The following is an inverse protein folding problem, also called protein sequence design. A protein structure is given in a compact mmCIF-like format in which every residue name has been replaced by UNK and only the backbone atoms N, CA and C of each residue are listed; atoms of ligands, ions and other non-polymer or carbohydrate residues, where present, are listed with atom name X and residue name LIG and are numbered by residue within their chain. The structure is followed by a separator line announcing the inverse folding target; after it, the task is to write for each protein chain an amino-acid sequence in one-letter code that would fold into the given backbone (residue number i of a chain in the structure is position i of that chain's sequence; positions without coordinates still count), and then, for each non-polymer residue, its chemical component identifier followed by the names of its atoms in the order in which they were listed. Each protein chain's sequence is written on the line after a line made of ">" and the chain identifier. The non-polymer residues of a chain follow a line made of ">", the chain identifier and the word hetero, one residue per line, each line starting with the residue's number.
data_IF_817212568471
#
_entry.id   IF_817212568471
#
_cell.length_a   1.000
_cell.length_b   1.000
_cell.length_c   1.000
_cell.angle_alpha   90.00
_cell.angle_beta   90.00
_cell.angle_gamma   90.00
#
_symmetry.space_group_name_H-M   'P 1'
#
loop_
_entity.id
_entity.type
_entity.pdbx_description
1 polymer ?
#
# COMPACT_ATOMS: atom_id res chain seq x y z
N UNK A 1 2.16 4.34 -18.40
CA UNK A 1 1.60 4.43 -16.89
C UNK A 1 0.80 2.83 -17.06
N UNK A 2 1.42 1.70 -15.59
CA UNK A 2 0.46 0.80 -15.14
C UNK A 2 -0.61 1.02 -14.79
N UNK A 3 -1.38 -0.15 -15.73
CA UNK A 3 -3.09 -0.10 -15.60
C UNK A 3 -3.48 -1.85 -15.07
N UNK A 4 -2.63 -2.32 -14.87
CA UNK A 4 -2.75 -3.15 -14.00
C UNK A 4 -1.22 -3.91 -13.41
N UNK A 5 -1.06 -4.78 -12.25
CA UNK A 5 -0.40 -5.50 -11.93
C UNK A 5 0.63 -6.11 -12.63
N UNK A 6 0.70 -6.73 -13.99
CA UNK A 6 1.39 -6.73 -14.85
C UNK A 6 2.30 -5.63 -15.30
N UNK A 7 1.70 -4.92 -15.26
CA UNK A 7 2.54 -3.14 -15.39
C UNK A 7 3.61 -2.87 -14.84
N UNK A 8 3.48 -3.42 -13.50
CA UNK A 8 4.26 -2.89 -12.03
C UNK A 8 5.15 -3.95 -12.48
N UNK A 9 5.27 -5.37 -12.58
CA UNK A 9 5.47 -6.47 -12.91
C UNK A 9 7.01 -6.07 -14.29
N UNK A 10 6.56 -5.73 -14.96
CA UNK A 10 7.02 -4.99 -16.83
C UNK A 10 8.08 -4.16 -15.78
N UNK A 11 7.84 -3.01 -14.96
CA UNK A 11 9.01 -2.01 -14.66
C UNK A 11 9.66 -2.77 -13.79
N UNK A 12 9.95 -3.96 -12.94
CA UNK A 12 10.47 -4.40 -12.04
C UNK A 12 11.41 -4.77 -13.14
N UNK A 13 11.61 -5.41 -13.97
CA UNK A 13 12.36 -6.63 -15.08
C UNK A 13 13.82 -5.51 -15.68
N UNK A 14 13.54 -3.99 -15.38
CA UNK A 14 14.48 -3.15 -15.68
C UNK A 14 14.94 -2.28 -14.61
N UNK A 15 14.49 -2.96 -13.38
CA UNK A 15 15.08 -1.94 -12.36
C UNK A 15 15.71 -3.05 -11.68
N UNK A 16 16.88 -2.38 -10.71
CA UNK A 16 17.69 -3.28 -9.66
C UNK A 16 16.52 -3.99 -8.68
N UNK A 17 17.54 -5.70 -8.69
CA UNK A 17 16.72 -5.97 -7.83
C UNK A 17 16.83 -5.36 -6.22
N UNK A 18 15.59 -5.47 -5.68
CA UNK A 18 15.84 -4.57 -4.08
C UNK A 18 15.78 -5.98 -3.01
N UNK A 19 16.37 -5.74 -1.99
CA UNK A 19 16.37 -6.51 -1.10
C UNK A 19 15.17 -6.57 -0.04
N UNK A 20 14.54 -7.48 0.73
CA UNK A 20 13.64 -7.97 1.26
C UNK A 20 13.97 -7.97 2.50
N UNK A 21 13.67 -7.84 4.04
CA UNK A 21 13.45 -8.64 5.13
C UNK A 21 12.28 -9.23 5.68
N UNK A 22 12.36 -10.17 5.85
CA UNK A 22 11.08 -11.00 6.43
C UNK A 22 11.82 -11.09 7.64
N UNK A 23 10.09 -10.71 8.48
CA UNK A 23 10.17 -11.21 9.95
C UNK A 23 9.54 -12.04 10.26
N UNK A 24 10.07 -12.94 10.91
CA UNK A 24 9.58 -14.48 11.85
C UNK A 24 8.97 -14.91 10.33
N UNK A 25 10.04 -15.28 9.31
CA UNK A 25 9.62 -15.81 7.98
C UNK A 25 9.63 -17.40 7.98
N UNK A 26 8.84 -17.81 8.94
CA UNK A 26 8.49 -19.57 9.01
C UNK A 26 6.65 -19.15 9.36
N UNK A 27 6.28 -19.12 8.00
CA UNK A 27 5.07 -19.34 7.44
C UNK A 27 4.56 -19.65 6.32
N UNK A 28 4.00 -20.60 5.57
CA UNK A 28 3.27 -21.51 4.48
C UNK A 28 3.53 -20.22 3.42
N UNK A 29 2.17 -19.60 3.20
CA UNK A 29 1.82 -18.62 2.61
C UNK A 29 3.11 -17.31 2.69
N UNK A 30 3.81 -17.18 3.16
CA UNK A 30 4.88 -16.36 2.93
C UNK A 30 6.03 -16.68 2.52
N UNK A 31 6.19 -17.85 2.50
CA UNK A 31 7.61 -18.35 2.28
C UNK A 31 7.07 -18.93 0.60
N UNK A 32 5.96 -19.22 0.44
CA UNK A 32 5.60 -19.41 -0.93
C UNK A 32 5.19 -18.33 -1.83
N UNK A 33 4.91 -17.07 -1.23
CA UNK A 33 5.00 -15.80 -1.72
C UNK A 33 6.58 -15.21 -2.10
N UNK A 34 7.43 -15.66 -1.32
CA UNK A 34 8.75 -15.42 -1.24
C UNK A 34 9.41 -15.80 -2.83
N UNK A 35 9.24 -17.50 -2.76
CA UNK A 35 9.77 -18.29 -3.65
C UNK A 35 9.05 -17.41 -4.79
N UNK A 36 7.97 -17.39 -5.09
CA UNK A 36 7.38 -16.75 -6.39
C UNK A 36 7.91 -15.48 -6.58
N UNK A 37 8.04 -14.28 -5.73
CA UNK A 37 8.85 -12.71 -5.61
C UNK A 37 10.10 -13.62 -6.60
N UNK A 38 10.95 -14.14 -5.65
CA UNK A 38 12.50 -14.61 -6.26
C UNK A 38 12.49 -15.42 -7.63
N UNK A 39 11.52 -16.27 -7.82
CA UNK A 39 11.30 -16.83 -9.07
C UNK A 39 10.97 -15.97 -10.23
N UNK A 40 10.25 -15.03 -9.90
CA UNK A 40 10.13 -13.83 -10.83
C UNK A 40 11.04 -12.82 -10.84
N UNK A 41 11.86 -12.70 -10.39
CA UNK A 41 12.99 -11.55 -10.42
C UNK A 41 12.19 -10.06 -9.81
N UNK A 42 11.59 -10.51 -8.54
CA UNK A 42 11.14 -9.24 -7.78
C UNK A 42 11.65 -8.96 -7.15
N UNK A 43 12.04 -9.70 -5.86
CA UNK A 43 13.51 -9.24 -4.98
C UNK A 43 14.12 -10.27 -4.61
N UNK A 44 15.24 -9.75 -3.68
CA UNK A 44 15.99 -11.00 -3.21
C UNK A 44 15.53 -10.86 -1.45
N UNK A 45 15.01 -12.33 -1.08
CA UNK A 45 14.91 -11.71 0.47
C UNK A 45 16.01 -12.72 1.46
N UNK A 46 15.81 -11.84 2.47
CA UNK A 46 16.70 -12.31 3.78
C UNK A 46 15.83 -13.08 4.98
N UNK A 47 15.50 -14.19 5.47
CA UNK A 47 14.49 -14.55 6.19
C UNK A 47 14.98 -14.52 7.73
N UNK A 48 14.22 -13.96 8.27
CA UNK A 48 14.84 -14.11 9.92
C UNK A 48 13.35 -14.80 10.49
N UNK A 49 14.13 -15.78 11.46
CA UNK A 49 13.54 -16.11 12.21
C UNK A 49 14.01 -18.00 12.42
N UNK A 50 12.97 -18.68 13.24
CA UNK A 50 13.15 -19.99 13.42
C UNK A 50 13.70 -21.01 12.19
N UNK A 51 14.91 -21.27 12.23
CA UNK A 51 15.65 -21.82 10.89
C UNK A 51 15.17 -23.23 10.63
N UNK A 52 15.13 -23.60 11.81
CA UNK A 52 14.32 -25.51 11.41
C UNK A 52 13.26 -25.27 11.07
N UNK A 53 12.30 -24.31 11.46
CA UNK A 53 10.77 -24.21 11.00
C UNK A 53 10.25 -23.95 9.54
N UNK A 54 11.47 -22.66 9.07
CA UNK A 54 11.99 -22.32 7.74
C UNK A 54 12.69 -23.72 6.96
N UNK A 55 13.11 -24.26 7.06
CA UNK A 55 13.88 -25.37 6.59
C UNK A 55 12.64 -27.17 6.14
N UNK A 56 11.52 -26.98 7.38
CA UNK A 56 10.80 -27.80 7.37
C UNK A 56 9.59 -27.42 6.61
N UNK A 57 9.44 -25.87 6.32
CA UNK A 57 7.86 -25.66 5.36
C UNK A 57 8.71 -25.15 4.02
N UNK A 58 9.99 -24.72 3.83
CA UNK A 58 10.98 -24.70 2.66
C UNK A 58 10.46 -26.22 1.76
N UNK A 59 10.94 -27.28 2.64
CA UNK A 59 11.01 -28.65 2.04
C UNK A 59 9.16 -29.13 1.55
N UNK A 60 8.11 -28.90 2.21
CA UNK A 60 6.95 -28.92 2.22
C UNK A 60 6.25 -28.37 1.24
N UNK A 61 7.23 -27.24 0.51
CA UNK A 61 6.41 -25.93 -0.80
C UNK A 61 7.68 -26.37 -1.76
N UNK A 62 8.63 -27.30 -1.45
CA UNK A 62 9.24 -27.15 -2.49
C UNK A 62 10.27 -25.89 -2.87
N UNK A 63 10.61 -25.46 -2.23
CA UNK A 63 11.73 -24.12 -1.51
C UNK A 63 13.55 -24.47 -1.36
N UNK A 64 13.96 -23.66 -2.94
CA UNK A 64 15.45 -24.01 -2.49
C UNK A 64 15.98 -22.87 -1.36
N UNK A 65 16.23 -23.36 -0.38
CA UNK A 65 16.93 -21.84 0.58
C UNK A 65 18.26 -21.77 0.34
N UNK A 66 18.92 -22.58 -0.87
CA UNK A 66 20.33 -22.22 -1.10
C UNK A 66 20.36 -20.93 -1.89
N UNK A 67 19.61 -20.28 -2.24
CA UNK A 67 19.30 -18.98 -2.64
C UNK A 67 18.73 -17.99 -2.09
N UNK A 68 18.66 -17.77 -1.05
CA UNK A 68 18.21 -16.86 0.45
C UNK A 68 19.21 -16.86 1.90
N UNK A 69 19.52 -15.88 2.04
CA UNK A 69 20.16 -15.80 3.17
C UNK A 69 19.15 -16.04 4.51
N UNK A 70 19.48 -16.95 5.40
CA UNK A 70 18.64 -16.96 6.65
C UNK A 70 19.17 -16.63 8.01
N UNK A 71 19.22 -15.44 9.10
CA UNK A 71 19.68 -15.54 10.00
C UNK A 71 18.31 -16.25 10.83
N UNK A 72 19.07 -16.91 11.83
CA UNK A 72 18.41 -17.86 13.00
C UNK A 72 18.06 -16.78 14.20
N UNK A 73 16.63 -16.99 14.35
CA UNK A 73 16.23 -16.44 15.48
C UNK A 73 15.05 -16.70 15.94
N UNK A 74 15.00 -17.79 17.54
CA UNK A 74 13.54 -18.36 17.43
C UNK A 74 12.72 -17.48 18.15
N UNK A 75 13.34 -16.21 19.05
CA UNK A 75 12.44 -14.99 19.75
C UNK A 75 11.74 -14.12 18.51
N UNK A 76 10.49 -14.24 18.53
CA UNK A 76 9.67 -13.26 17.54
C UNK A 76 10.25 -12.04 17.61
N UNK A 77 10.29 -11.55 18.52
CA UNK A 77 10.53 -9.98 18.83
C UNK A 77 11.75 -9.82 18.80
N UNK A 78 12.70 -10.78 19.13
CA UNK A 78 14.44 -10.40 18.40
C UNK A 78 14.23 -10.72 16.70
N UNK A 79 13.71 -11.41 16.36
CA UNK A 79 13.72 -11.43 14.72
C UNK A 79 13.12 -10.50 14.33
N UNK A 80 12.20 -9.93 14.64
CA UNK A 80 11.58 -8.66 14.05
C UNK A 80 12.08 -7.81 14.15
N UNK A 81 12.98 -7.40 15.20
CA UNK A 81 13.62 -6.35 15.59
C UNK A 81 15.24 -6.34 14.85
N UNK A 82 16.10 -7.73 14.48
CA UNK A 82 16.73 -7.67 13.64
C UNK A 82 16.36 -7.85 12.44
N UNK A 83 15.23 -8.25 11.71
CA UNK A 83 14.32 -7.97 10.20
C UNK A 83 14.41 -6.76 10.03
N UNK A 84 13.90 -5.58 11.02
CA UNK A 84 13.78 -4.03 11.17
C UNK A 84 14.66 -3.71 10.45
N UNK A 85 15.85 -4.02 11.67
CA UNK A 85 17.44 -3.55 11.56
C UNK A 85 18.04 -3.25 10.28
N UNK A 86 17.78 -4.55 9.59
CA UNK A 86 18.54 -4.37 8.15
C UNK A 86 17.80 -3.56 7.61
N UNK A 87 16.67 -3.01 7.16
CA UNK A 87 16.53 -2.29 6.74
C UNK A 87 16.87 -0.38 6.96
N UNK A 88 16.95 -0.52 8.56
CA UNK A 88 17.00 0.65 9.33
C UNK A 88 18.33 0.82 8.74
N UNK A 89 19.31 -0.09 9.02
CA UNK A 89 20.77 -0.10 8.51
C UNK A 89 21.01 -0.26 6.85
N UNK A 90 20.05 -0.09 5.40
CA UNK A 90 20.72 -0.18 3.97
C UNK A 90 20.79 -1.15 3.73
N UNK A 91 20.69 -2.37 4.72
CA UNK A 91 20.75 -3.85 4.18
C UNK A 91 20.01 -4.45 3.43
N UNK A 92 18.77 -3.98 3.39
CA UNK A 92 17.07 -4.30 2.63
C UNK A 92 16.73 -3.33 2.77
N UNK A 93 15.50 -2.72 1.00
CA UNK A 93 15.20 -1.64 0.83
C UNK A 93 13.54 -1.91 1.51
N UNK A 94 13.18 -3.42 2.08
CA UNK A 94 11.83 -3.38 2.29
C UNK A 94 11.62 -4.36 3.25
N UNK A 95 10.63 -4.39 4.25
CA UNK A 95 10.16 -4.69 5.88
C UNK A 95 8.94 -5.45 5.49
N UNK A 96 8.97 -7.03 5.73
CA UNK A 96 7.80 -7.65 5.19
C UNK A 96 7.29 -8.27 6.77
N UNK A 97 6.50 -8.51 7.15
CA UNK A 97 5.68 -9.58 8.18
C UNK A 97 5.29 -10.81 7.97
N UNK A 98 5.83 -11.77 8.79
CA UNK A 98 5.72 -12.55 8.43
C UNK A 98 4.56 -13.26 9.73
N UNK A 99 5.17 -14.33 10.66
CA UNK A 99 4.42 -15.20 11.42
C UNK A 99 4.62 -14.64 12.89
N UNK A 100 3.96 -13.18 12.91
CA UNK A 100 4.03 -12.46 14.17
C UNK A 100 2.41 -11.96 14.19
N UNK A 101 2.26 -11.77 15.29
CA UNK A 101 1.13 -10.42 16.04
C UNK A 101 1.50 -8.94 14.87
N UNK A 102 0.50 -8.30 14.52
CA UNK A 102 0.43 -7.27 13.98
C UNK A 102 0.86 -6.19 14.87
N UNK A 103 0.45 -6.02 16.05
CA UNK A 103 0.99 -5.31 17.46
C UNK A 103 2.27 -5.24 17.44
N UNK A 104 3.09 -6.50 17.42
CA UNK A 104 4.77 -6.78 17.59
C UNK A 104 5.16 -6.38 16.36
N UNK A 105 5.02 -7.04 15.22
CA UNK A 105 5.73 -5.92 14.22
C UNK A 105 5.29 -4.78 13.78
N UNK A 106 4.59 -3.60 14.43
CA UNK A 106 4.11 -2.93 14.34
C UNK A 106 5.27 -1.92 15.25
N UNK A 107 5.46 -2.72 17.06
CA UNK A 107 6.33 -2.44 17.72
C UNK A 107 8.09 -2.14 16.97
N UNK A 108 8.33 -3.06 16.29
CA UNK A 108 9.35 -3.12 15.57
C UNK A 108 9.60 -2.21 14.97
N UNK A 109 8.56 -1.57 13.78
CA UNK A 109 8.92 -0.44 13.05
C UNK A 109 8.69 0.61 13.51
N UNK A 110 8.40 1.18 14.40
CA UNK A 110 8.19 2.43 15.25
C UNK A 110 9.33 2.28 16.69
N UNK A 111 9.84 0.92 16.37
CA UNK A 111 11.69 1.12 17.59
C UNK A 111 12.10 2.57 17.64
N UNK A 112 12.39 2.51 18.57
CA UNK A 112 13.25 3.69 18.85
C UNK A 112 14.48 4.17 18.05
N UNK A 113 15.35 2.84 18.08
CA UNK A 113 16.53 2.83 17.94
C UNK A 113 16.73 2.37 16.31
N UNK A 114 16.14 0.97 15.95
CA UNK A 114 15.90 0.31 15.09
C UNK A 114 15.03 0.04 13.72
N UNK A 115 13.81 0.93 14.22
CA UNK A 115 12.67 1.05 13.75
C UNK A 115 12.69 1.96 12.24
N UNK A 116 11.91 1.99 11.61
CA UNK A 116 11.27 2.81 10.36
C UNK A 116 10.81 4.09 10.14
N UNK A 117 10.81 4.57 11.56
CA UNK A 117 10.06 5.90 12.00
C UNK A 117 10.50 7.20 11.14
N UNK A 118 9.47 8.26 10.36
CA UNK A 118 9.66 9.53 10.09
C UNK A 118 9.16 10.55 11.26
N UNK A 119 8.50 9.96 12.35
CA UNK A 119 7.79 11.07 12.88
C UNK A 119 6.56 11.44 12.58
N UNK A 120 6.71 10.90 11.04
CA UNK A 120 4.92 11.38 10.68
C UNK A 120 4.07 10.23 11.02
N UNK A 121 2.90 10.38 10.96
CA UNK A 121 1.59 8.82 10.72
C UNK A 121 1.99 8.34 9.93
N UNK A 122 1.06 6.51 10.63
CA UNK A 122 1.55 5.70 9.14
C UNK A 122 -0.10 5.98 9.20
N UNK A 123 0.02 5.57 7.59
CA UNK A 123 -1.17 5.35 6.95
C UNK A 123 -0.99 3.96 5.57
N UNK A 124 -2.42 3.43 5.16
CA UNK A 124 -1.71 2.25 4.52
C UNK A 124 -2.81 2.51 3.32
N UNK A 125 -2.36 2.29 2.03
CA UNK A 125 -2.65 2.15 0.96
C UNK A 125 -2.73 0.40 0.17
N UNK A 126 -4.36 0.51 0.10
CA UNK A 126 -4.28 -0.60 -0.94
C UNK A 126 -4.37 -0.24 -2.49
N UNK A 127 -4.08 -1.08 -3.29
CA UNK A 127 -3.87 -1.09 -4.67
C UNK A 127 -4.85 -2.06 -5.25
N UNK A 128 -5.48 -1.77 -6.46
CA UNK A 128 -6.57 -2.54 -6.53
C UNK A 128 -6.17 -2.53 -8.54
N UNK A 129 -6.88 -3.83 -8.78
CA UNK A 129 -6.96 -3.79 -10.39
C UNK A 129 -8.32 -4.47 -10.24
N UNK A 130 -9.38 -3.97 -10.53
CA UNK A 130 -11.06 -3.86 -10.82
C UNK A 130 -11.33 -4.50 -12.26
N UNK A 131 -11.86 -5.42 -12.41
CA UNK A 131 -12.65 -5.87 -13.48
C UNK A 131 -13.59 -5.26 -14.10
N UNK A 132 -13.19 -4.59 -15.59
CA UNK A 132 -14.21 -3.30 -16.24
C UNK A 132 -13.73 -1.66 -15.35
N UNK A 133 -12.77 -1.68 -14.73
CA UNK A 133 -12.00 -0.34 -14.47
C UNK A 133 -10.49 -0.34 -14.94
N UNK A 134 -10.73 0.48 -16.15
CA UNK A 134 -8.86 0.59 -17.08
C UNK A 134 -7.60 1.11 -16.22
N UNK A 135 -7.99 1.28 -15.03
CA UNK A 135 -6.63 1.69 -14.60
C UNK A 135 -6.13 0.86 -13.00
N UNK A 136 -5.64 1.10 -12.55
CA UNK A 136 -5.50 0.75 -10.80
C UNK A 136 -6.23 1.80 -10.24
N UNK A 137 -6.56 1.27 -9.10
CA UNK A 137 -7.29 2.07 -8.26
C UNK A 137 -6.22 2.04 -6.41
N UNK A 138 -6.30 3.38 -6.34
CA UNK A 138 -5.60 3.18 -4.75
C UNK A 138 -6.73 4.03 -3.84
N UNK A 139 -6.95 2.89 -2.98
CA UNK A 139 -7.62 3.33 -1.49
C UNK A 139 -6.92 3.55 -0.44
N UNK A 140 -7.15 4.93 0.17
CA UNK A 140 -6.65 4.96 1.85
C UNK A 140 -7.18 6.53 2.46
N UNK A 141 -7.23 6.13 4.14
CA UNK A 141 -6.79 5.21 4.43
C UNK A 141 -7.60 3.78 4.74
N UNK A 142 -7.63 2.89 4.60
CA UNK A 142 -8.74 1.22 4.95
C UNK A 142 -8.44 1.00 6.26
N UNK A 143 -7.00 0.95 7.05
CA UNK A 143 -6.56 0.17 8.04
C UNK A 143 -5.88 1.20 9.06
N UNK A 144 -5.68 2.05 8.98
CA UNK A 144 -4.58 2.56 10.25
C UNK A 144 -5.22 4.15 10.85
N UNK A 145 -5.95 4.78 10.11
CA UNK A 145 -6.30 5.81 10.73
C UNK A 145 -7.91 6.06 11.42
N UNK A 146 -7.96 6.05 12.31
CA UNK A 146 -9.55 5.56 12.79
C UNK A 146 -10.13 7.02 12.23
N UNK A 147 -9.64 8.63 12.82
CA UNK A 147 -10.35 9.37 12.21
C UNK A 147 -9.64 10.75 11.81
N UNK A 148 -8.78 10.29 10.80
CA UNK A 148 -7.48 11.14 10.12
C UNK A 148 -8.13 13.12 10.50
N UNK A 149 -7.38 13.62 11.16
CA UNK A 149 -7.62 15.41 10.64
C UNK A 149 -7.55 15.54 9.40
N UNK A 150 -8.16 16.79 8.79
CA UNK A 150 -7.54 17.21 7.56
C UNK A 150 -5.92 17.48 7.26
N UNK A 151 -4.76 17.53 8.22
CA UNK A 151 -3.55 17.48 8.11
C UNK A 151 -2.87 16.11 7.90
N UNK A 152 -3.52 15.18 8.75
CA UNK A 152 -3.30 13.75 8.65
C UNK A 152 -3.74 13.65 6.87
N UNK A 153 -5.36 13.52 6.45
CA UNK A 153 -5.44 13.69 4.97
C UNK A 153 -4.26 14.50 4.04
N UNK A 154 -3.77 15.61 4.21
CA UNK A 154 -2.88 15.70 3.42
C UNK A 154 -1.31 15.27 3.43
N UNK A 155 -1.15 14.49 4.70
CA UNK A 155 -0.10 13.29 4.44
C UNK A 155 -0.26 12.25 4.33
N UNK A 156 -1.20 11.48 3.93
CA UNK A 156 -2.26 10.66 3.17
C UNK A 156 -2.24 11.00 2.08
N UNK A 157 -2.88 11.57 1.31
CA UNK A 157 -2.69 11.89 -0.17
C UNK A 157 -1.23 12.07 -0.80
N UNK A 158 -0.39 12.72 -0.10
CA UNK A 158 1.42 12.76 -0.65
C UNK A 158 1.61 11.21 -0.33
N UNK A 159 1.49 10.60 0.71
CA UNK A 159 1.91 9.69 0.02
C UNK A 159 1.39 8.64 -0.33
N UNK A 160 0.04 8.15 -0.96
CA UNK A 160 -0.43 7.61 -1.99
C UNK A 160 -0.40 8.09 -3.37
N UNK A 161 -0.02 9.67 -3.25
CA UNK A 161 0.55 10.16 -4.84
C UNK A 161 1.98 9.35 -4.92
N UNK A 162 2.90 9.65 -3.95
CA UNK A 162 4.22 8.93 -4.11
C UNK A 162 3.70 7.25 -4.41
N UNK A 163 3.00 7.10 -4.28
CA UNK A 163 3.09 5.01 -4.67
C UNK A 163 2.06 5.43 -5.80
N UNK A 164 0.84 6.08 -6.46
CA UNK A 164 0.43 6.06 -8.04
C UNK A 164 1.76 6.23 -8.28
N UNK A 165 2.50 7.32 -8.61
CA UNK A 165 3.59 7.54 -9.05
C UNK A 165 4.18 6.49 -9.51
N UNK A 166 5.11 6.11 -8.26
CA UNK A 166 5.99 4.94 -8.62
C UNK A 166 5.02 3.44 -9.37
N UNK A 167 3.88 3.40 -9.82
CA UNK A 167 2.99 3.21 -10.62
C UNK A 167 3.11 3.50 -11.54
N UNK A 168 3.28 4.74 -11.76
CA UNK A 168 3.47 5.19 -12.98
C UNK A 168 2.50 5.87 -13.68
N UNK A 169 1.72 6.50 -12.48
CA UNK A 169 0.54 7.66 -12.54
C UNK A 169 1.22 9.14 -12.51
N UNK A 170 1.54 9.68 -13.70
CA UNK A 170 2.60 10.88 -13.55
C UNK A 170 1.62 12.09 -12.45
N UNK A 171 0.47 12.46 -13.02
CA UNK A 171 -0.21 13.23 -12.15
C UNK A 171 -1.82 12.63 -11.27
N UNK A 172 -1.43 12.03 -10.47
CA UNK A 172 -2.98 10.97 -9.92
C UNK A 172 -3.96 11.93 -9.50
N UNK A 173 -5.13 11.43 -10.11
CA UNK A 173 -6.35 12.62 -9.89
C UNK A 173 -7.19 11.46 -8.33
N UNK A 174 -6.92 12.14 -7.33
CA UNK A 174 -7.54 12.43 -6.07
C UNK A 174 -8.68 12.66 -5.59
N UNK A 175 -9.64 11.38 -5.23
CA UNK A 175 -11.30 12.14 -4.88
C UNK A 175 -11.28 11.95 -3.65
N UNK A 176 -11.57 12.51 -2.78
CA UNK A 176 -12.25 12.89 -1.51
C UNK A 176 -13.47 12.46 -1.19
N UNK A 177 -13.59 11.39 -0.88
CA UNK A 177 -15.10 10.77 -0.73
C UNK A 177 -16.03 11.19 0.41
N UNK A 178 -17.23 11.44 -0.13
CA UNK A 178 -18.28 11.77 0.52
C UNK A 178 -19.80 11.01 0.18
N UNK A 179 -20.74 11.27 1.10
CA UNK A 179 -22.20 10.74 0.20
C UNK A 179 -22.33 12.13 -0.38
N UNK A 180 -21.90 12.54 -1.21
CA UNK A 180 -22.81 14.04 -1.48
C UNK A 180 -21.36 14.72 -2.36
N UNK A 181 -22.00 15.54 -3.06
CA UNK A 181 -21.03 16.47 -4.13
C UNK A 181 -21.07 17.60 -3.68
N UNK A 182 -21.87 17.97 -2.65
CA UNK A 182 -22.22 19.76 -2.38
C UNK A 182 -22.03 20.41 -1.32
N UNK A 183 -21.36 20.95 -0.71
CA UNK A 183 -20.87 21.68 0.25
C UNK A 183 -21.93 21.25 1.47
N UNK A 184 -21.82 20.46 2.47
CA UNK A 184 -22.77 21.11 3.66
C UNK A 184 -22.02 20.70 4.71
N UNK A 185 -22.31 22.24 5.14
CA UNK A 185 -21.50 22.56 6.78
C UNK A 185 -22.12 20.91 8.35
N UNK A 186 -23.53 20.53 7.89
CA UNK A 186 -24.23 20.19 8.42
C UNK A 186 -23.26 18.48 8.37
N UNK A 187 -22.71 18.34 7.48
CA UNK A 187 -21.78 17.07 6.85
C UNK A 187 -20.26 17.45 6.52
N UNK A 188 -19.66 17.24 7.97
CA UNK A 188 -17.59 18.11 7.63
C UNK A 188 -17.11 17.47 7.07
N UNK A 189 -17.36 16.47 7.13
CA UNK A 189 -16.87 15.80 5.38
C UNK A 189 -16.89 15.88 4.56
N UNK A 190 -17.80 16.51 3.91
CA UNK A 190 -17.90 17.73 2.77
C UNK A 190 -16.94 19.06 2.35
N UNK A 191 -17.33 19.46 4.03
CA UNK A 191 -16.46 21.16 3.79
C UNK A 191 -14.99 20.31 3.87
N UNK A 192 -14.67 19.55 4.83
CA UNK A 192 -12.85 19.35 4.91
C UNK A 192 -12.74 18.65 3.40
N UNK A 193 -12.94 18.18 2.73
CA UNK A 193 -12.81 17.16 0.80
C UNK A 193 -13.04 18.88 0.32
N UNK A 194 -13.73 19.80 0.22
CA UNK A 194 -13.51 21.24 -0.28
C UNK A 194 -12.24 22.11 0.02
N UNK A 195 -11.77 21.81 1.32
CA UNK A 195 -10.61 22.09 1.60
C UNK A 195 -9.82 21.58 1.53
N UNK A 196 -9.48 20.39 1.06
CA UNK A 196 -8.40 19.94 0.48
C UNK A 196 -8.42 19.64 -0.89
N UNK A 197 -9.33 20.19 -1.95
CA UNK A 197 -9.94 20.70 -2.73
C UNK A 197 -9.10 22.07 -3.36
N UNK A 198 -9.05 23.15 -2.32
CA UNK A 198 -8.37 24.22 -2.36
C UNK A 198 -7.17 24.30 -2.02
N UNK A 199 -6.99 23.46 -1.08
CA UNK A 199 -5.20 23.27 -0.77
C UNK A 199 -4.59 22.65 -1.95
N UNK A 200 -4.92 22.01 -2.92
CA UNK A 200 -4.30 21.61 -3.89
C UNK A 200 -4.21 22.64 -4.63
N UNK A 201 -5.59 23.12 -4.84
CA UNK A 201 -5.19 24.69 -6.05
C UNK A 201 -4.36 25.41 -5.24
N UNK A 202 -4.20 25.91 -4.53
CA UNK A 202 -3.00 27.15 -3.48
C UNK A 202 -1.75 26.45 -3.59
N UNK A 203 -1.75 25.26 -4.46
CA UNK A 203 -0.40 24.37 -4.26
C UNK A 203 0.34 23.85 -2.94
N UNK A 204 -0.36 23.68 -1.91
CA UNK A 204 0.19 22.79 -0.94
C UNK A 204 0.20 21.49 -1.08
N UNK A 205 -1.32 20.97 -2.02
CA UNK A 205 -1.11 19.45 -2.43
C UNK A 205 -0.15 19.81 -3.45
N UNK A 206 0.64 18.57 -4.07
CA UNK A 206 1.20 19.22 -4.79
C UNK A 206 1.37 17.58 -5.54
N UNK A 207 1.68 17.71 -6.82
CA UNK A 207 2.21 16.10 -8.07
C UNK A 207 0.30 15.51 -8.02
N UNK A 208 -0.66 16.43 -7.78
CA UNK A 208 -1.74 15.48 -8.40
C UNK A 208 -3.18 16.83 -8.49
N UNK A 209 -4.18 15.87 -9.04
CA UNK A 209 -5.30 16.87 -9.09
C UNK A 209 -6.07 16.28 -7.47
N UNK A 210 -6.83 17.27 -6.83
CA UNK A 210 -7.66 16.91 -6.00
C UNK A 210 -8.93 17.16 -6.63
N UNK A 211 -9.87 16.73 -6.38
CA UNK A 211 -11.40 17.24 -6.19
C UNK A 211 -12.04 16.39 -5.56
N UNK A 212 -12.99 17.14 -4.77
CA UNK A 212 -13.83 16.89 -3.68
C UNK A 212 -14.67 17.80 -3.35
N UNK A 213 -15.64 17.31 -2.38
CA UNK A 213 -16.02 16.53 -2.49
C UNK A 213 -16.85 15.21 -3.50
N UNK A 214 -16.65 14.04 -3.62
CA UNK A 214 -17.05 13.35 -4.52
C UNK A 214 -17.81 12.03 -4.09
N UNK A 215 -19.08 11.51 -4.56
CA UNK A 215 -19.49 10.43 -4.29
C UNK A 215 -19.06 9.09 -4.96
N UNK A 216 -18.74 7.91 -4.53
CA UNK A 216 -17.91 6.87 -5.07
C UNK A 216 -18.20 6.35 -6.20
N UNK A 217 -19.44 6.42 -6.68
CA UNK A 217 -19.97 6.11 -8.58
C UNK A 217 -19.19 7.54 -9.24
N UNK A 218 -19.65 8.98 -8.90
CA UNK A 218 -19.07 9.73 -9.82
C UNK A 218 -17.10 10.05 -9.54
N UNK A 219 -16.92 9.13 -8.61
CA UNK A 219 -15.34 9.31 -8.47
C UNK A 219 -14.45 8.24 -9.34
N UNK A 220 -15.46 7.36 -9.89
CA UNK A 220 -14.95 6.39 -10.59
C UNK A 220 -15.64 5.55 -11.80
N UNK A 221 -16.79 6.11 -12.22
CA UNK A 221 -17.80 5.56 -13.06
C UNK A 221 -18.08 7.24 -14.22
N UNK A 222 -17.60 6.91 -15.36
CA UNK A 222 -17.93 7.90 -16.13
C UNK A 222 -19.21 8.42 -16.69
N UNK A 223 -20.27 6.64 -16.84
CA UNK A 223 -21.30 6.91 -16.79
C UNK A 223 -22.12 7.77 -16.23
N UNK A 224 -21.89 7.66 -14.80
CA UNK A 224 -22.56 7.97 -13.77
C UNK A 224 -22.51 9.62 -13.97
N UNK A 225 -21.06 9.97 -13.94
CA UNK A 225 -20.60 11.50 -14.24
C UNK A 225 -21.93 12.27 -15.48
N UNK A 226 -22.09 11.30 -16.77
CA UNK A 226 -22.43 11.94 -17.58
C UNK A 226 -23.96 12.25 -16.77
N UNK A 227 -24.66 11.48 -16.46
CA UNK A 227 -25.82 11.53 -16.05
C UNK A 227 -26.48 12.51 -14.52
N UNK A 228 -25.34 13.06 -14.21
CA UNK A 228 -25.43 13.93 -12.75
C UNK A 228 -24.91 15.30 -13.63
N UNK A 229 -26.28 16.41 -13.24
CA UNK A 229 -26.03 17.71 -13.33
C UNK A 229 -24.80 18.45 -12.77
N UNK A 230 -24.05 19.01 -13.48
CA UNK A 230 -22.65 19.60 -13.13
C UNK A 230 -21.37 18.74 -12.69
N UNK A 231 -21.66 17.97 -12.85
CA UNK A 231 -20.55 16.62 -12.70
C UNK A 231 -19.38 16.54 -13.47
N UNK A 232 -19.72 17.39 -15.09
CA UNK A 232 -18.68 17.34 -16.11
C UNK A 232 -18.25 18.54 -15.78
N UNK A 233 -18.48 19.30 -15.43
CA UNK A 233 -17.90 20.85 -14.75
C UNK A 233 -16.50 20.55 -14.03
N UNK A 234 -16.50 19.42 -13.38
CA UNK A 234 -15.45 18.92 -12.32
C UNK A 234 -14.37 18.57 -12.91
N UNK A 235 -12.95 18.35 -12.13
CA UNK A 235 -11.68 18.05 -12.58
C UNK A 235 -11.54 16.40 -12.41
N UNK A 236 -12.19 15.92 -11.64
CA UNK A 236 -12.64 14.23 -11.66
C UNK A 236 -14.02 14.06 -12.03
N UNK A 237 -14.43 13.08 -13.34
CA UNK A 237 -15.33 12.79 -14.30
C UNK A 237 -16.05 11.43 -14.21
N UNK A 238 -15.09 10.58 -13.16
CA UNK A 238 -15.36 8.90 -13.68
C UNK A 238 -14.07 8.08 -13.12
N UNK A 239 -12.98 9.47 -13.31
CA UNK A 239 -11.68 8.98 -13.66
C UNK A 239 -10.54 9.48 -12.71
N UNK A 240 -11.07 8.85 -11.25
CA UNK A 240 -10.27 8.95 -10.27
C UNK A 240 -9.42 7.93 -10.13
N UNK A 241 -8.10 8.32 -9.57
CA UNK A 241 -6.88 7.20 -9.69
C UNK A 241 -6.93 6.83 -8.02
N UNK A 242 -6.87 7.87 -7.07
CA UNK A 242 -6.75 7.73 -5.29
C UNK A 242 -8.58 8.16 -5.38
N UNK A 243 -8.76 7.16 -4.29
CA UNK A 243 -10.02 7.04 -3.69
C UNK A 243 -9.57 7.57 -1.90
N UNK A 244 -10.14 8.93 -1.33
CA UNK A 244 -9.42 9.21 0.18
C UNK A 244 -10.85 8.95 0.69
N UNK A 245 -10.72 8.09 1.92
CA UNK A 245 -11.76 7.47 2.68
C UNK A 245 -11.66 8.70 3.98
N UNK A 246 -13.04 9.20 4.09
CA UNK A 246 -12.99 10.31 5.30
C UNK A 246 -12.56 9.96 6.94
N UNK A 247 -12.77 8.12 6.46
CA UNK A 247 -12.31 7.31 7.81
C UNK A 247 -12.40 5.89 7.65
N UNK A 248 -12.08 5.15 8.85
CA UNK A 248 -11.56 4.25 8.72
C UNK A 248 -12.69 3.16 8.61
N UNK A 249 -13.66 3.70 9.06
CA UNK A 249 -15.11 3.06 9.22
C UNK A 249 -15.67 3.07 7.26
N UNK A 250 -15.53 3.87 7.15
CA UNK A 250 -15.52 4.26 5.17
C UNK A 250 -14.64 3.24 4.19
N UNK A 251 -13.24 3.34 4.79
CA UNK A 251 -12.26 2.69 4.29
C UNK A 251 -12.45 1.53 4.08
N UNK A 252 -12.29 0.86 5.48
CA UNK A 252 -13.03 -0.83 5.47
C UNK A 252 -13.61 -1.48 5.26
N UNK A 253 -14.61 -0.57 5.23
CA UNK A 253 -16.10 -1.31 4.66
C UNK A 253 -16.07 -1.62 3.52
N UNK A 254 -15.57 -0.46 2.88
CA UNK A 254 -15.76 -0.45 1.15
C UNK A 254 -14.38 -1.74 0.75
N UNK A 255 -13.30 -1.53 1.54
CA UNK A 255 -11.98 -2.33 0.81
C UNK A 255 -12.32 -3.52 1.40
N UNK A 256 -12.92 -4.53 2.53
CA UNK A 256 -14.05 -5.82 2.60
C UNK A 256 -14.69 -6.38 1.97
N UNK A 257 -15.48 -5.09 1.40
CA UNK A 257 -17.13 -5.23 0.01
C UNK A 257 -16.03 -5.99 -1.21
N UNK A 258 -15.08 -4.79 -1.26
CA UNK A 258 -14.86 -5.31 -2.85
C UNK A 258 -13.95 -6.63 -2.68
N UNK A 259 -12.61 -6.93 -1.75
CA UNK A 259 -11.92 -7.95 -1.29
C UNK A 259 -13.28 -8.99 -1.69
N UNK A 260 -14.14 -9.26 -1.07
CA UNK A 260 -15.32 -10.49 -0.62
C UNK A 260 -16.27 -10.55 -1.86
N UNK A 261 -16.77 -9.31 -2.55
CA UNK A 261 -18.14 -9.60 -3.38
C UNK A 261 -17.43 -9.56 -5.05
N UNK A 262 -16.17 -8.76 -5.04
CA UNK A 262 -15.55 -9.08 -6.36
C UNK A 262 -14.46 -9.66 -6.74
N UNK A 263 -14.25 -10.10 -8.11
CA UNK A 263 -12.92 -11.00 -8.44
C UNK A 263 -11.69 -9.96 -8.90
N UNK A 264 -10.99 -9.55 -7.65
CA UNK A 264 -10.00 -8.45 -7.97
C UNK A 264 -8.70 -9.20 -7.26
N UNK A 265 -7.76 -7.98 -8.25
CA UNK A 265 -6.59 -8.47 -7.38
C UNK A 265 -5.96 -7.05 -7.17
N UNK A 266 -5.77 -7.32 -5.75
CA UNK A 266 -5.23 -6.49 -5.03
C UNK A 266 -3.27 -6.67 -4.45
N UNK A 267 -2.95 -5.60 -3.89
CA UNK A 267 -2.02 -5.35 -3.29
C UNK A 267 -1.19 -3.93 -2.22
N UNK A 268 -1.02 -4.45 -1.07
CA UNK A 268 -1.07 -3.10 0.43
C UNK A 268 -0.02 -2.80 0.63
N UNK A 269 0.50 -1.91 1.36
CA UNK A 269 1.59 -1.48 1.56
C UNK A 269 0.99 -0.56 2.75
N UNK A 270 2.29 -0.29 3.99
CA UNK A 270 2.40 0.63 5.26
C UNK A 270 3.00 1.61 4.64
N UNK A 271 2.75 3.04 4.32
CA UNK A 271 3.52 4.08 4.41
C UNK A 271 3.33 5.00 5.67
N UNK A 272 4.94 6.03 5.20
CA UNK A 272 4.88 6.90 6.49
C UNK A 272 6.15 6.44 7.20
N UNK A 273 6.66 5.64 6.46
CA UNK A 273 7.98 4.84 7.15
C UNK A 273 9.37 5.04 6.14
N UNK A 274 10.44 4.85 7.05
CA UNK A 274 12.04 5.46 6.09
C UNK A 274 11.56 4.18 4.57
N UNK A 275 11.34 3.26 5.10
CA UNK A 275 11.35 2.12 3.82
C UNK A 275 9.92 1.42 3.18
N UNK A 276 9.16 1.18 1.85
CA UNK A 276 8.05 0.76 2.23
C UNK A 276 7.69 -0.70 3.14
N UNK A 277 6.70 -0.75 3.76
CA UNK A 277 6.47 -2.01 4.86
C UNK A 277 5.35 -2.58 4.36
N UNK A 278 5.54 -3.96 3.88
CA UNK A 278 4.17 -4.86 3.56
C UNK A 278 3.93 -5.25 5.14
N UNK A 279 2.44 -5.30 5.00
CA UNK A 279 1.81 -5.59 6.28
C UNK A 279 0.32 -6.43 5.61
N UNK A 280 0.53 -7.71 5.57
CA UNK A 280 -0.69 -8.46 4.66
C UNK A 280 -1.39 -8.92 6.29
N UNK A 281 -2.38 -9.41 5.57
CA UNK A 281 -3.37 -10.11 6.92
C UNK A 281 -2.84 -11.79 6.91
N UNK A 282 -3.16 -12.52 7.72
CA UNK A 282 -2.66 -13.93 7.57
C UNK A 282 -3.86 -14.51 6.50
N UNK A 283 -5.00 -14.07 6.11
CA UNK A 283 -5.53 -14.53 5.57
C UNK A 283 -5.59 -14.34 4.31
N UNK A 284 -4.90 -13.21 3.67
CA UNK A 284 -4.44 -12.60 2.22
C UNK A 284 -3.26 -13.76 1.37
N UNK A 285 -4.19 -14.24 0.27
CA UNK A 285 -3.70 -15.29 -0.67
C UNK A 285 -2.19 -15.16 -0.93
N UNK A 286 -1.91 -15.95 -1.10
CA UNK A 286 0.15 -15.82 -1.93
C UNK A 286 0.18 -15.21 -3.00
N UNK A 287 -0.87 -14.45 -3.63
CA UNK A 287 -0.90 -13.78 -4.73
C UNK A 287 -1.34 -12.07 -4.45
N UNK A 288 -1.83 -11.82 -3.19
CA UNK A 288 -1.90 -10.62 -2.71
C UNK A 288 -0.63 -10.14 -2.28
N UNK A 289 -0.01 -11.53 -1.65
CA UNK A 289 0.97 -11.04 -0.94
C UNK A 289 2.49 -11.06 -1.78
N UNK A 290 2.07 -11.38 -2.96
CA UNK A 290 3.05 -11.04 -4.31
C UNK A 290 2.97 -10.02 -4.66
N UNK A 291 1.74 -9.32 -4.82
CA UNK A 291 1.42 -8.26 -5.64
C UNK A 291 1.73 -7.40 -4.51
N UNK A 292 1.94 -7.31 -3.04
CA UNK A 292 2.63 -6.15 -2.43
C UNK A 292 3.77 -6.20 -2.47
N UNK A 293 4.74 -7.41 -2.75
CA UNK A 293 6.12 -7.55 -2.70
C UNK A 293 6.61 -6.37 -3.95
N UNK A 294 5.88 -6.77 -5.12
CA UNK A 294 5.69 -6.03 -6.25
C UNK A 294 5.39 -4.59 -6.38
N UNK A 295 4.63 -4.24 -5.52
CA UNK A 295 4.28 -2.77 -4.85
C UNK A 295 5.14 -1.82 -4.23
N UNK A 296 5.64 -3.15 -3.39
CA UNK A 296 6.79 -2.52 -2.78
C UNK A 296 8.20 -2.15 -2.90
N UNK A 297 8.58 -3.18 -3.94
CA UNK A 297 9.83 -3.15 -4.51
C UNK A 297 9.54 -1.91 -5.63
N UNK A 298 8.46 -1.69 -6.73
CA UNK A 298 8.50 -0.04 -7.52
C UNK A 298 8.54 1.01 -6.71
N UNK A 299 8.05 1.07 -5.37
CA UNK A 299 7.80 2.16 -4.57
C UNK A 299 9.40 2.35 -3.41
N UNK A 300 9.61 1.39 -3.45
CA UNK A 300 11.36 1.47 -3.07
C UNK A 300 12.44 1.81 -3.78
N UNK A 301 12.27 1.48 -5.35
CA UNK A 301 13.11 2.01 -6.83
C UNK A 301 12.22 3.20 -6.52
N UNK A 302 11.80 4.45 -6.71
CA UNK A 302 11.36 5.61 -6.80
C UNK A 302 12.32 6.52 -5.81
N UNK A 303 12.28 5.63 -4.36
CA UNK A 303 12.75 6.42 -3.11
C UNK A 303 14.33 6.49 -3.09
N UNK A 304 14.92 5.41 -4.36
CA UNK A 304 16.74 5.90 -4.44
C UNK A 304 16.76 6.85 -5.46
N UNK A 305 16.08 6.99 -6.24
CA UNK A 305 16.16 7.90 -7.86
C UNK A 305 15.40 9.04 -7.55
N UNK A 306 14.98 9.99 -6.15
CA UNK A 306 14.49 11.35 -5.86
C UNK A 306 14.90 11.96 -4.43
#
# INVERSE_FOLDING_TARGET
>A
MSKNFDGILSKLKTADIKKMSVAVAQDSPVLEAVKVAKERGIVDSILVGDKEKIEAIAKEIDMDLSEFEIIDEKDTVEAARKAVSLVHDGKADIYMKGALETKDFLKSVLDKEVGLRTGKPLSHVCVFEIPGIDRLLFLTDVAFMPYPTLEDKKVIIEYTVNVARACGVECPKVAPLAAVEVVNPKMPVTVEAAELTRLNEEGEIKNCIVDGPRSMDLAIDPEAAKHKAGALDRKIVGDADILLFPDIHAGNLTYKTIVRLAKVKNGNILTGTQAPVILTSRSDSVDVKVNSIALAAVVAETRKNG
#
